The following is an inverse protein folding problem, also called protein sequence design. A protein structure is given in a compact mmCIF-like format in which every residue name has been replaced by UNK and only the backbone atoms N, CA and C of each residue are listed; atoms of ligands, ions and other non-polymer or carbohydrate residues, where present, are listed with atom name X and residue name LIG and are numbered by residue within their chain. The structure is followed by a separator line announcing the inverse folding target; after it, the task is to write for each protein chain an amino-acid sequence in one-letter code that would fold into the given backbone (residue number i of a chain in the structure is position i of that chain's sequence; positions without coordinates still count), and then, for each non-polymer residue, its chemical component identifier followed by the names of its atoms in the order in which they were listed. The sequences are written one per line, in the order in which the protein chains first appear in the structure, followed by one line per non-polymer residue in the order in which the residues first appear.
data_IF_755146506596
#
_entry.id   IF_755146506596
#
_cell.length_a   1.000
_cell.length_b   1.000
_cell.length_c   1.000
_cell.angle_alpha   90.00
_cell.angle_beta   90.00
_cell.angle_gamma   90.00
#
_symmetry.space_group_name_H-M   'P 1'
#
loop_
_entity.id
_entity.type
_entity.pdbx_description
1 polymer ?
#
# COMPACT_ATOMS: atom_id res chain seq x y z
N UNK A 1 -41.51 22.31 -16.42
CA UNK A 1 -40.78 20.91 -15.90
C UNK A 1 -39.77 20.58 -16.64
N UNK A 2 -38.69 21.43 -15.97
CA UNK A 2 -36.99 21.32 -16.14
C UNK A 2 -36.92 20.07 -15.53
N UNK A 3 -36.81 18.73 -15.79
CA UNK A 3 -36.42 17.29 -15.89
C UNK A 3 -34.65 16.99 -15.87
N UNK A 4 -34.12 18.34 -14.38
CA UNK A 4 -33.03 18.21 -14.34
C UNK A 4 -32.19 16.39 -14.52
N UNK A 5 -31.70 16.10 -15.13
CA UNK A 5 -31.13 15.06 -15.52
C UNK A 5 -29.87 14.79 -14.11
N UNK A 6 -30.17 14.46 -13.64
CA UNK A 6 -29.02 14.04 -12.32
C UNK A 6 -28.79 12.96 -13.16
N UNK A 7 -27.36 13.04 -13.34
CA UNK A 7 -26.30 12.41 -13.59
C UNK A 7 -25.88 11.15 -12.43
N UNK A 8 -26.65 10.40 -12.10
CA UNK A 8 -26.44 9.17 -11.38
C UNK A 8 -24.75 8.49 -11.67
N UNK A 9 -23.92 9.57 -11.32
CA UNK A 9 -22.06 8.66 -11.99
C UNK A 9 -22.58 7.41 -11.01
N UNK A 10 -21.69 6.46 -12.07
CA UNK A 10 -22.17 4.78 -11.54
C UNK A 10 -21.67 4.44 -10.30
N UNK A 11 -23.02 3.82 -9.77
CA UNK A 11 -22.63 3.38 -8.41
C UNK A 11 -21.50 2.60 -8.52
N UNK A 12 -20.39 3.13 -8.44
CA UNK A 12 -18.83 2.31 -7.63
C UNK A 12 -19.76 1.51 -6.83
N UNK A 13 -18.71 -0.45 -6.81
CA UNK A 13 -18.95 -0.33 -5.61
C UNK A 13 -17.53 0.18 -4.82
N UNK A 14 -17.45 1.31 -4.57
CA UNK A 14 -17.25 2.04 -3.56
C UNK A 14 -17.04 1.90 -2.33
N UNK A 15 -16.76 0.02 -1.58
CA UNK A 15 -16.86 -0.01 -0.19
C UNK A 15 -16.21 0.86 0.26
N UNK A 16 -16.35 0.89 1.88
CA UNK A 16 -16.03 1.85 2.85
C UNK A 16 -14.96 1.25 3.13
N UNK A 17 -13.35 2.01 2.47
CA UNK A 17 -12.15 1.54 2.02
C UNK A 17 -11.33 2.84 2.98
N UNK A 18 -10.59 2.80 3.71
CA UNK A 18 -9.63 3.94 4.56
C UNK A 18 -7.99 2.88 3.89
N UNK A 19 -7.17 3.73 3.58
CA UNK A 19 -5.98 3.35 3.25
C UNK A 19 -4.66 4.40 4.00
N UNK A 20 -4.13 4.13 5.23
CA UNK A 20 -2.80 4.09 6.02
C UNK A 20 -1.80 4.12 5.69
N UNK A 21 -1.09 4.92 5.79
CA UNK A 21 0.66 5.17 5.56
C UNK A 21 1.31 5.57 6.97
N UNK A 22 2.27 5.01 7.38
CA UNK A 22 3.59 5.65 8.46
C UNK A 22 3.47 4.58 9.45
N UNK A 23 2.91 3.94 9.79
CA UNK A 23 2.89 2.57 10.20
C UNK A 23 4.67 2.31 10.78
N UNK A 24 4.75 2.03 12.24
CA UNK A 24 5.93 1.28 12.50
C UNK A 24 5.96 -0.26 11.81
N UNK A 25 7.52 -0.70 11.20
CA UNK A 25 7.01 -1.98 11.01
C UNK A 25 6.61 -3.19 11.67
N UNK A 26 6.60 -2.63 13.65
CA UNK A 26 6.43 -3.42 14.25
C UNK A 26 5.17 -3.65 14.75
N UNK A 27 3.97 -2.49 13.87
CA UNK A 27 2.62 -2.23 14.14
C UNK A 27 1.90 -3.74 13.98
N UNK A 28 0.66 -4.03 14.92
CA UNK A 28 0.14 -5.32 14.62
C UNK A 28 -1.26 -4.85 14.19
N UNK A 29 -2.19 -5.80 13.35
CA UNK A 29 -3.42 -5.42 13.15
C UNK A 29 -4.40 -5.12 14.20
N UNK A 30 -3.94 -5.62 15.36
CA UNK A 30 -4.70 -5.03 16.90
C UNK A 30 -4.70 -4.00 17.47
N UNK A 31 -2.91 -3.32 16.88
CA UNK A 31 -3.06 -1.57 17.28
C UNK A 31 -3.83 -0.83 16.09
N UNK A 32 -3.80 -1.39 15.25
CA UNK A 32 -5.05 -0.64 13.90
C UNK A 32 -6.19 -0.26 14.19
N UNK A 33 -6.73 -1.64 14.69
CA UNK A 33 -8.11 -2.11 15.01
C UNK A 33 -8.25 -1.17 16.41
N UNK A 34 -7.46 -1.64 17.34
CA UNK A 34 -7.62 0.12 18.42
C UNK A 34 -7.51 1.29 18.61
N UNK A 35 -6.48 1.62 17.19
CA UNK A 35 -6.57 3.19 16.93
C UNK A 35 -7.75 3.15 16.13
N UNK A 36 -8.68 2.89 15.19
CA UNK A 36 -9.65 2.99 14.90
C UNK A 36 -11.03 2.97 15.50
N UNK A 37 -11.09 2.01 16.20
CA UNK A 37 -12.16 1.85 16.74
C UNK A 37 -12.50 2.67 18.61
N UNK A 38 -11.40 3.42 19.61
CA UNK A 38 -11.34 4.20 20.24
C UNK A 38 -11.48 5.76 19.99
N UNK A 39 -12.34 5.64 18.51
CA UNK A 39 -13.07 7.41 17.92
C UNK A 39 -14.57 6.61 17.67
N UNK A 40 -15.04 5.72 17.76
CA UNK A 40 -16.62 4.83 17.31
C UNK A 40 -16.69 4.61 15.79
N UNK A 41 -15.38 4.46 15.23
CA UNK A 41 -15.03 4.22 14.11
C UNK A 41 -14.96 2.20 13.59
N UNK A 42 -16.53 2.52 13.20
CA UNK A 42 -16.48 0.64 13.10
C UNK A 42 -15.76 -0.17 12.04
N UNK A 43 -15.00 -1.17 12.25
CA UNK A 43 -14.15 -1.88 10.91
C UNK A 43 -15.08 -3.20 10.94
N UNK A 44 -15.28 -3.49 9.35
CA UNK A 44 -16.11 -4.34 8.91
C UNK A 44 -15.47 -6.05 9.13
N UNK A 45 -16.21 -6.72 10.09
CA UNK A 45 -15.68 -7.77 10.26
C UNK A 45 -14.19 -7.61 11.62
N UNK A 46 -14.43 -6.00 12.01
CA UNK A 46 -13.35 -6.67 13.01
C UNK A 46 -11.92 -6.20 12.77
N UNK A 47 -10.85 -7.54 13.46
CA UNK A 47 -9.75 -7.48 12.60
C UNK A 47 -9.68 -8.21 11.21
N UNK A 48 -10.47 -9.02 11.48
CA UNK A 48 -10.63 -9.52 9.61
C UNK A 48 -10.39 -8.33 9.09
N UNK A 49 -11.25 -7.11 8.68
CA UNK A 49 -11.55 -5.67 8.40
C UNK A 49 -9.63 -4.74 7.83
N UNK A 50 -8.55 -5.79 8.64
CA UNK A 50 -7.39 -5.00 8.61
C UNK A 50 -6.90 -6.17 7.94
N UNK A 51 -6.04 -5.20 6.82
CA UNK A 51 -5.26 -5.89 5.40
C UNK A 51 -3.76 -4.93 5.70
N UNK A 52 -2.85 -5.40 6.60
CA UNK A 52 -1.67 -5.00 6.30
C UNK A 52 -1.04 -5.47 5.26
N UNK A 53 -0.09 -4.74 4.25
CA UNK A 53 0.80 -5.14 3.07
C UNK A 53 1.82 -4.93 2.96
N UNK A 54 2.50 -6.04 2.42
CA UNK A 54 3.97 -6.35 2.59
C UNK A 54 4.97 -5.81 1.08
N UNK A 55 6.00 -5.31 1.10
CA UNK A 55 7.12 -4.88 0.04
C UNK A 55 7.33 -6.27 -0.26
N UNK A 56 7.54 -5.89 -1.54
CA UNK A 56 8.13 -7.12 -2.44
C UNK A 56 9.46 -7.96 -1.93
N UNK A 57 10.33 -7.56 -0.36
CA UNK A 57 10.89 -8.81 0.29
C UNK A 57 10.41 -9.65 1.35
N UNK A 58 9.19 -9.84 1.28
CA UNK A 58 7.49 -10.11 1.98
C UNK A 58 7.91 -9.37 3.79
N UNK A 59 8.49 -8.21 3.76
CA UNK A 59 8.68 -7.34 5.14
C UNK A 59 7.19 -6.08 4.95
N UNK A 60 6.89 -6.19 6.35
CA UNK A 60 5.66 -4.92 6.11
C UNK A 60 6.26 -3.76 5.46
N UNK A 61 5.41 -3.46 4.74
CA UNK A 61 5.31 -2.21 3.75
C UNK A 61 5.45 -1.04 4.63
N UNK A 62 4.32 -0.66 5.56
CA UNK A 62 4.20 0.62 6.65
C UNK A 62 2.60 1.55 6.29
N UNK A 63 2.21 0.23 5.70
CA UNK A 63 1.01 0.38 4.49
C UNK A 63 -0.57 -0.32 5.14
N UNK A 64 -1.29 -0.26 5.27
CA UNK A 64 -2.87 -1.24 5.16
C UNK A 64 -3.87 -0.65 4.73
N UNK A 65 -4.79 -1.61 4.61
CA UNK A 65 -6.24 -1.16 4.53
C UNK A 65 -6.81 -1.43 5.00
N UNK A 66 -7.90 -0.97 4.91
CA UNK A 66 -9.33 -1.18 6.62
C UNK A 66 -10.52 -0.96 5.44
N UNK A 67 -11.31 -2.20 6.18
CA UNK A 67 -13.04 -2.17 5.65
C UNK A 67 -13.35 -1.51 6.64
N UNK A 68 -14.43 -1.16 6.03
CA UNK A 68 -15.35 0.15 7.16
C UNK A 68 -16.71 -0.46 7.34
N UNK A 69 -18.05 -0.07 7.91
CA UNK A 69 -19.19 -0.63 7.90
C UNK A 69 -19.95 0.58 7.42
N UNK A 70 -19.74 1.83 7.45
CA UNK A 70 -20.74 2.86 6.86
C UNK A 70 -19.21 4.23 6.07
N UNK A 71 -20.03 5.02 5.70
CA UNK A 71 -19.64 6.27 4.82
C UNK A 71 -19.17 6.60 6.15
N UNK A 72 -19.89 6.62 7.15
CA UNK A 72 -19.69 7.55 8.57
C UNK A 72 -18.36 7.46 9.33
N UNK A 73 -18.49 6.18 9.39
CA UNK A 73 -16.67 5.67 9.53
C UNK A 73 -16.15 5.71 8.98
N UNK A 74 -16.05 5.87 7.52
CA UNK A 74 -14.90 6.47 6.44
C UNK A 74 -14.67 7.88 7.06
N UNK A 75 -15.65 9.12 7.15
CA UNK A 75 -15.39 10.26 7.67
C UNK A 75 -14.44 10.67 9.06
N UNK A 76 -14.57 9.52 9.87
CA UNK A 76 -14.71 9.29 11.03
C UNK A 76 -13.19 8.84 11.25
N UNK A 77 -12.65 8.02 10.31
CA UNK A 77 -11.73 7.30 10.67
C UNK A 77 -10.75 8.36 9.65
N UNK A 78 -10.95 9.51 8.55
CA UNK A 78 -10.40 10.02 8.53
C UNK A 78 -9.94 11.18 8.64
N UNK A 79 -10.77 12.03 9.96
CA UNK A 79 -10.58 12.48 11.04
C UNK A 79 -8.75 12.16 11.85
N UNK A 80 -8.40 10.99 11.64
CA UNK A 80 -7.27 10.71 12.32
C UNK A 80 -6.14 10.67 11.50
N UNK A 81 -6.17 11.66 10.46
CA UNK A 81 -5.61 11.75 10.03
C UNK A 81 -3.69 12.45 10.71
N UNK A 82 -2.89 12.29 10.63
CA UNK A 82 -1.68 13.18 11.78
C UNK A 82 -1.48 12.36 12.81
N UNK A 83 -2.76 11.71 13.19
CA UNK A 83 -2.34 10.80 14.76
C UNK A 83 -1.41 10.37 14.89
N UNK A 84 -1.14 9.39 15.80
CA UNK A 84 0.23 8.64 16.19
C UNK A 84 0.02 7.63 16.43
N UNK A 85 0.87 6.22 15.97
CA UNK A 85 0.51 4.98 16.28
C UNK A 85 2.41 5.09 16.56
N UNK A 86 2.57 4.08 17.89
CA UNK A 86 3.70 4.43 18.79
C UNK A 86 4.23 5.95 18.69
N UNK A 87 5.81 6.18 18.13
CA UNK A 87 6.78 7.49 17.79
C UNK A 87 5.99 8.03 15.87
N UNK A 88 5.20 7.26 15.28
CA UNK A 88 5.04 7.82 14.38
C UNK A 88 3.73 7.89 13.75
N UNK A 89 4.05 9.18 13.40
CA UNK A 89 2.31 10.13 12.43
C UNK A 89 1.39 9.08 11.61
N UNK A 90 0.36 9.01 11.26
CA UNK A 90 0.00 8.53 10.29
C UNK A 90 -0.79 8.94 9.51
N UNK A 91 -0.27 9.14 8.12
CA UNK A 91 -1.46 9.13 6.94
C UNK A 91 -2.32 8.31 7.01
N UNK A 92 -3.88 9.37 6.99
CA UNK A 92 -5.19 8.16 6.93
C UNK A 92 -5.18 8.98 5.19
N UNK A 93 -6.55 8.36 4.43
CA UNK A 93 -6.50 8.45 3.09
C UNK A 93 -8.41 7.47 2.82
N UNK A 94 -9.07 8.17 2.05
CA UNK A 94 -9.90 7.64 1.46
C UNK A 94 -9.58 6.90 0.39
N UNK A 95 -9.59 5.27 -0.14
CA UNK A 95 -9.28 4.46 -0.99
C UNK A 95 -10.74 3.68 -1.43
N UNK A 96 -10.46 3.34 -3.15
CA UNK A 96 -11.22 2.31 -3.54
C UNK A 96 -11.54 1.00 -2.98
N UNK A 97 -12.50 0.16 -3.21
CA UNK A 97 -12.81 -1.39 -2.84
C UNK A 97 -11.59 -1.98 -3.96
N UNK A 98 -11.58 -1.64 -5.35
CA UNK A 98 -10.79 -2.11 -5.91
C UNK A 98 -9.25 -2.41 -6.20
N UNK A 99 -8.71 -0.88 -5.61
CA UNK A 99 -7.07 -0.78 -4.90
C UNK A 99 -6.50 -1.65 -3.78
N UNK A 100 -7.82 -1.80 -2.81
CA UNK A 100 -7.18 -2.78 -1.98
C UNK A 100 -7.40 -4.09 -2.36
N UNK A 101 -8.51 -4.66 -3.29
CA UNK A 101 -8.72 -6.00 -3.56
C UNK A 101 -7.75 -6.25 -4.87
N UNK A 102 -6.78 -5.63 -5.63
CA UNK A 102 -5.11 -5.92 -6.00
C UNK A 102 -4.45 -5.65 -5.25
N UNK A 103 -4.31 -5.00 -4.41
CA UNK A 103 -3.29 -5.24 -3.16
C UNK A 103 -2.80 -6.06 -2.29
N UNK A 104 -4.67 -6.66 -1.94
CA UNK A 104 -4.33 -7.89 -1.08
C UNK A 104 -3.74 -8.87 -1.70
N UNK A 105 -4.72 -9.22 -2.73
CA UNK A 105 -4.10 -10.21 -4.02
C UNK A 105 -2.37 -10.56 -4.45
N UNK A 106 -2.11 -9.39 -4.44
CA UNK A 106 -0.73 -8.96 -5.09
C UNK A 106 0.28 -9.46 -3.48
N UNK A 107 -0.34 -9.23 -2.28
CA UNK A 107 0.28 -9.18 -1.38
C UNK A 107 0.58 -11.16 -0.68
N UNK A 108 -0.39 -11.50 -1.13
CA UNK A 108 -1.00 -13.26 -1.19
C UNK A 108 -0.02 -13.73 -2.20
N UNK A 109 0.03 -13.36 -3.20
CA UNK A 109 0.84 -14.40 -4.43
C UNK A 109 1.77 -14.24 -4.63
N UNK A 110 2.85 -13.67 -3.86
CA UNK A 110 4.08 -13.28 -4.05
C UNK A 110 5.96 -14.10 -3.95
N UNK A 111 5.02 -15.41 -3.86
CA UNK A 111 6.04 -16.56 -3.64
C UNK A 111 6.44 -16.58 -5.17
N UNK A 112 5.65 -16.45 -6.37
CA UNK A 112 6.21 -16.94 -7.55
C UNK A 112 6.34 -15.45 -8.69
N UNK A 113 5.64 -14.85 -8.66
CA UNK A 113 5.47 -13.55 -9.62
C UNK A 113 6.76 -12.86 -9.90
N UNK A 114 7.54 -12.58 -8.28
CA UNK A 114 8.31 -11.84 -7.61
C UNK A 114 9.37 -11.50 -8.88
N UNK A 115 9.71 -13.09 -9.13
CA UNK A 115 11.30 -13.17 -10.03
C UNK A 115 11.22 -12.78 -11.29
N UNK A 116 10.09 -12.60 -11.82
CA UNK A 116 9.99 -11.91 -13.09
C UNK A 116 9.94 -10.24 -14.18
N UNK A 117 9.90 -9.59 -12.70
CA UNK A 117 9.59 -8.34 -12.41
C UNK A 117 10.95 -7.47 -13.14
N UNK A 118 12.36 -8.13 -13.37
CA UNK A 118 13.23 -7.92 -13.64
C UNK A 118 13.89 -6.31 -13.04
N UNK A 119 12.92 -5.61 -11.72
CA UNK A 119 13.13 -4.32 -11.55
C UNK A 119 14.19 -4.45 -10.39
N UNK A 120 15.64 -3.95 -10.53
CA UNK A 120 17.03 -3.60 -9.13
C UNK A 120 16.30 -2.71 -8.62
N UNK A 121 16.24 -2.28 -7.33
CA UNK A 121 16.43 -0.80 -6.43
C UNK A 121 17.81 -0.43 -6.02
N UNK A 122 18.59 0.39 -6.67
CA UNK A 122 19.83 1.05 -6.54
C UNK A 122 19.75 1.91 -5.10
N UNK A 123 20.28 1.24 -4.15
CA UNK A 123 20.39 2.33 -2.82
C UNK A 123 22.04 2.93 -2.89
N UNK A 124 22.40 3.93 -2.30
CA UNK A 124 24.01 5.18 -2.14
C UNK A 124 24.56 4.82 -3.54
N UNK A 125 23.66 5.63 -4.57
CA UNK A 125 24.46 5.86 -5.82
C UNK A 125 24.95 7.41 -5.26
N UNK A 126 26.05 7.80 -5.76
CA UNK A 126 26.76 8.96 -5.89
C UNK A 126 26.21 10.37 -6.42
N UNK A 127 25.30 11.35 -5.78
CA UNK A 127 25.27 12.37 -6.27
C UNK A 127 25.25 12.66 -7.56
N UNK A 128 26.46 12.39 -8.58
CA UNK A 128 26.58 12.54 -9.78
C UNK A 128 26.54 11.20 -11.04
N UNK A 129 25.86 10.25 -10.01
CA UNK A 129 25.71 8.70 -11.03
C UNK A 129 24.69 9.04 -12.29
N UNK A 130 25.36 8.87 -13.63
CA UNK A 130 24.38 9.14 -14.57
C UNK A 130 24.04 7.74 -14.86
N UNK A 131 22.75 7.53 -15.71
CA UNK A 131 22.40 6.50 -16.65
C UNK A 131 23.41 5.88 -17.07
N UNK A 132 24.05 6.15 -17.75
CA UNK A 132 25.25 5.58 -18.42
C UNK A 132 26.03 4.38 -17.51
N UNK A 133 26.59 5.24 -16.67
CA UNK A 133 27.62 4.76 -15.32
C UNK A 133 26.36 3.06 -14.30
N UNK A 134 25.26 3.29 -14.49
CA UNK A 134 24.58 2.69 -13.75
C UNK A 134 24.21 1.03 -14.78
N UNK A 135 24.28 1.40 -16.14
CA UNK A 135 23.27 0.44 -17.54
C UNK A 135 25.52 -0.32 -17.52
N UNK A 136 26.51 0.74 -17.70
CA UNK A 136 27.87 -0.01 -17.42
C UNK A 136 27.88 -0.97 -16.24
N UNK A 137 27.66 -0.61 -14.96
CA UNK A 137 27.67 -1.31 -13.79
C UNK A 137 27.10 -2.70 -14.37
N UNK A 138 25.71 -3.04 -14.88
CA UNK A 138 25.37 -3.75 -15.23
C UNK A 138 25.21 -4.26 -16.40
N UNK A 139 26.32 -3.94 -17.01
CA UNK A 139 26.55 -4.83 -18.70
C UNK A 139 27.86 -5.56 -17.86
N UNK A 140 29.00 -5.04 -17.21
CA UNK A 140 29.70 -5.62 -16.75
C UNK A 140 30.21 -7.27 -16.74
N UNK A 141 29.06 -7.95 -16.52
CA UNK A 141 28.93 -9.24 -16.15
C UNK A 141 28.71 -10.49 -17.34
N UNK A 142 28.78 -9.80 -18.76
CA UNK A 142 28.30 -10.48 -20.01
C UNK A 142 29.70 -10.58 -20.80
N UNK A 143 30.63 -10.79 -20.49
CA UNK A 143 31.99 -11.19 -21.04
C UNK A 143 32.80 -11.71 -20.29
N UNK A 144 32.57 -13.23 -20.42
CA UNK A 144 33.79 -14.41 -20.44
C UNK A 144 32.72 -15.46 -21.24
N UNK A 145 32.94 -14.97 -22.46
CA UNK A 145 32.97 -16.24 -23.31
C UNK A 145 34.09 -16.03 -24.33
N UNK A 146 35.22 -17.09 -24.52
CA UNK A 146 36.07 -17.40 -25.15
C UNK A 146 37.39 -16.25 -25.61
N UNK A 147 38.45 -16.48 -25.07
CA UNK A 147 39.90 -17.06 -25.87
C UNK A 147 40.71 -17.31 -25.11
N UNK A 148 40.81 -18.53 -25.24
CA UNK A 148 42.25 -18.87 -24.76
C UNK A 148 43.25 -20.16 -25.84
N UNK A 149 43.65 -19.69 -26.50
CA UNK A 149 44.19 -20.37 -27.54
C UNK A 149 45.00 -21.92 -26.28
#
# INVERSE_FOLDING_TARGET
DDEEDKMTAPVDDEGFVLRIRGLPWSTTKEEILNFFTSKECHIKGGINGVHMTLSREGRPSGEAYIELESEQDVEIGLQRHNEHIGHRYIEVFKSKRSEMDWVVKRSGAHQQDSLNDGCVRLRGLPFGCSKEEIAQFFSADLDESGSSS
#
